data_IF_742225732722
#
_entry.id   IF_742225732722
#
_cell.length_a   1.000
_cell.length_b   1.000
_cell.length_c   1.000
_cell.angle_alpha   90.00
_cell.angle_beta   90.00
_cell.angle_gamma   90.00
#
_symmetry.space_group_name_H-M   'P 1'
#
loop_
_entity.id
_entity.type
_entity.pdbx_description
1 polymer ?
#
# COMPACT_ATOMS: atom_id res chain seq x y z
N UNK A 1 -32.86 32.71 -1.39
CA UNK A 1 -32.15 33.59 -2.29
C UNK A 1 -32.10 32.53 -3.51
N UNK A 2 -31.72 33.68 -4.93
CA UNK A 2 -31.80 32.56 -6.04
C UNK A 2 -30.73 32.07 -6.47
N UNK A 3 -30.58 31.44 -6.67
CA UNK A 3 -29.22 30.73 -7.65
C UNK A 3 -28.59 31.65 -8.43
N UNK A 4 -29.29 32.86 -8.96
CA UNK A 4 -28.47 33.54 -10.01
C UNK A 4 -28.27 34.67 -9.30
N UNK A 5 -28.48 34.86 -7.87
CA UNK A 5 -27.41 35.67 -7.04
C UNK A 5 -26.33 35.42 -6.46
N UNK A 6 -26.55 34.09 -6.43
CA UNK A 6 -24.90 33.74 -6.23
C UNK A 6 -24.14 33.44 -7.43
N UNK A 7 -24.25 32.94 -8.49
CA UNK A 7 -23.59 32.73 -9.98
C UNK A 7 -23.12 34.22 -9.89
N UNK A 8 -23.89 35.62 -9.86
CA UNK A 8 -23.50 37.16 -9.86
C UNK A 8 -22.20 37.35 -9.18
N UNK A 9 -22.33 36.91 -7.93
CA UNK A 9 -21.67 37.11 -6.67
C UNK A 9 -20.23 36.68 -7.36
N UNK A 10 -20.50 35.22 -7.33
CA UNK A 10 -18.73 34.31 -8.20
C UNK A 10 -18.72 35.28 -9.11
N UNK A 11 -19.04 35.42 -10.07
CA UNK A 11 -18.13 36.20 -11.19
C UNK A 11 -17.68 37.37 -10.93
N UNK A 12 -18.66 38.17 -9.77
CA UNK A 12 -18.30 39.44 -9.49
C UNK A 12 -16.94 39.36 -8.96
N UNK A 13 -16.55 38.62 -8.14
CA UNK A 13 -15.52 38.07 -7.26
C UNK A 13 -14.11 38.41 -7.96
N UNK A 14 -14.15 37.57 -9.64
CA UNK A 14 -12.87 37.22 -10.12
C UNK A 14 -13.27 38.41 -11.13
N UNK A 15 -14.32 39.58 -12.04
CA UNK A 15 -13.96 39.88 -12.76
C UNK A 15 -13.27 41.09 -12.26
N UNK A 16 -11.93 41.36 -13.50
CA UNK A 16 -11.31 42.84 -13.53
C UNK A 16 -12.68 44.03 -13.60
N UNK A 17 -12.48 45.12 -12.81
CA UNK A 17 -13.52 46.58 -13.06
C UNK A 17 -13.67 46.32 -14.86
N UNK A 18 -14.86 46.85 -14.97
CA UNK A 18 -15.27 46.40 -16.38
C UNK A 18 -15.69 45.55 -17.46
N UNK A 19 -15.29 44.42 -16.67
CA UNK A 19 -14.84 43.04 -17.40
C UNK A 19 -15.92 42.14 -17.69
N UNK A 20 -17.07 42.73 -16.19
CA UNK A 20 -17.91 41.61 -16.28
C UNK A 20 -18.52 40.52 -16.90
N UNK A 21 -19.02 41.65 -18.21
CA UNK A 21 -19.97 40.40 -19.79
C UNK A 21 -18.81 39.98 -20.39
N UNK A 22 -17.57 40.15 -20.39
CA UNK A 22 -16.49 39.46 -20.76
C UNK A 22 -16.22 37.74 -19.49
N UNK A 23 -15.98 37.88 -18.21
CA UNK A 23 -16.09 36.96 -17.89
C UNK A 23 -17.16 36.30 -17.67
N UNK A 24 -18.63 37.06 -17.27
CA UNK A 24 -19.60 36.05 -17.28
C UNK A 24 -19.84 34.89 -18.65
N UNK A 25 -18.99 35.60 -19.76
CA UNK A 25 -18.78 34.77 -21.18
C UNK A 25 -18.35 33.74 -20.92
N UNK A 26 -17.01 34.20 -20.64
CA UNK A 26 -15.89 33.15 -20.45
C UNK A 26 -16.25 31.85 -19.39
N UNK A 27 -16.69 32.22 -18.34
CA UNK A 27 -17.29 31.54 -17.13
C UNK A 27 -18.22 30.93 -17.20
N UNK A 28 -19.44 30.78 -18.33
CA UNK A 28 -20.08 29.89 -18.76
C UNK A 28 -20.16 29.42 -19.81
N UNK A 29 -18.88 29.80 -20.66
CA UNK A 29 -18.29 28.90 -22.06
C UNK A 29 -17.69 27.94 -21.58
N UNK A 30 -16.80 28.10 -19.73
CA UNK A 30 -16.23 27.05 -18.98
C UNK A 30 -17.50 26.02 -18.51
N UNK A 31 -18.22 26.68 -18.20
CA UNK A 31 -19.37 25.69 -17.20
C UNK A 31 -19.90 24.96 -18.84
N UNK A 32 -19.87 25.16 -19.76
CA UNK A 32 -20.60 24.11 -20.90
C UNK A 32 -19.16 23.65 -21.78
N UNK A 33 -18.05 23.49 -21.21
CA UNK A 33 -17.17 22.68 -21.87
C UNK A 33 -17.44 21.26 -21.24
N UNK A 34 -17.63 20.55 -22.02
CA UNK A 34 -17.38 18.75 -22.07
C UNK A 34 -17.00 17.87 -20.77
N UNK A 35 -16.91 17.71 -20.21
CA UNK A 35 -16.05 16.94 -18.77
C UNK A 35 -15.61 15.48 -19.13
N UNK A 36 -14.82 15.83 -19.86
CA UNK A 36 -13.74 14.22 -20.81
C UNK A 36 -13.51 13.20 -19.56
N UNK A 37 -13.65 11.79 -19.76
CA UNK A 37 -13.21 10.99 -19.21
C UNK A 37 -11.71 10.63 -18.95
N UNK A 38 -11.11 10.64 -20.63
CA UNK A 38 -9.93 10.97 -20.31
C UNK A 38 -9.00 12.34 -19.41
N UNK A 39 -9.77 13.49 -19.03
CA UNK A 39 -9.01 14.58 -18.17
C UNK A 39 -9.68 14.14 -16.97
N UNK A 40 -10.65 13.75 -16.76
CA UNK A 40 -10.78 12.93 -15.09
C UNK A 40 -9.77 12.00 -14.86
N UNK A 41 -9.52 10.87 -15.65
CA UNK A 41 -8.41 9.71 -15.20
C UNK A 41 -7.14 10.40 -14.59
N UNK A 42 -6.48 11.54 -15.69
CA UNK A 42 -5.61 12.01 -15.30
C UNK A 42 -5.10 12.76 -13.97
N UNK A 43 -6.50 13.44 -13.95
CA UNK A 43 -6.15 14.36 -13.00
C UNK A 43 -6.60 13.40 -11.47
N UNK A 44 -7.71 12.75 -11.40
CA UNK A 44 -7.56 11.76 -10.34
C UNK A 44 -6.23 11.33 -9.74
N UNK A 45 -5.58 10.40 -11.19
CA UNK A 45 -4.28 9.75 -10.62
C UNK A 45 -3.48 10.79 -10.49
N UNK A 46 -2.81 11.39 -10.63
CA UNK A 46 -2.28 12.97 -10.26
C UNK A 46 -2.83 13.12 -8.82
N UNK A 47 -4.06 13.10 -8.70
CA UNK A 47 -3.94 13.49 -7.37
C UNK A 47 -4.14 12.66 -6.03
N UNK A 48 -4.07 11.16 -6.70
CA UNK A 48 -3.82 10.50 -5.62
C UNK A 48 -2.30 10.03 -5.47
N UNK A 49 -1.94 10.17 -6.87
CA UNK A 49 0.03 10.64 -6.46
C UNK A 49 0.63 11.27 -5.69
N UNK A 50 -0.31 12.58 -5.87
CA UNK A 50 0.00 13.79 -4.81
C UNK A 50 -0.16 13.17 -3.53
N UNK A 51 -1.00 12.49 -2.94
CA UNK A 51 -1.12 12.21 -1.63
C UNK A 51 -0.94 11.06 -1.17
N UNK A 52 0.18 10.89 -1.57
CA UNK A 52 1.44 9.57 -1.37
C UNK A 52 0.74 8.23 -1.80
N UNK A 53 -0.22 7.85 -2.69
CA UNK A 53 -0.91 6.53 -2.78
C UNK A 53 -0.05 6.20 -4.46
N UNK A 54 -0.03 4.93 -4.33
CA UNK A 54 0.70 3.90 -5.33
C UNK A 54 -0.76 4.28 -6.61
N UNK A 55 -0.51 4.80 -7.74
CA UNK A 55 -1.27 5.25 -8.67
C UNK A 55 -0.94 4.70 -9.80
N UNK A 56 -1.79 3.88 -10.80
CA UNK A 56 -1.54 3.45 -12.21
C UNK A 56 -3.01 3.47 -12.81
N UNK A 57 -3.00 3.60 -14.35
CA UNK A 57 -3.96 3.29 -15.04
C UNK A 57 -3.45 3.31 -16.51
N UNK A 58 -4.61 2.92 -17.18
CA UNK A 58 -4.58 2.61 -18.48
C UNK A 58 -4.19 3.84 -19.51
N UNK A 59 -3.47 3.95 -20.15
CA UNK A 59 -2.85 4.91 -21.32
C UNK A 59 -3.63 5.12 -22.33
N UNK A 60 -4.84 3.92 -22.53
CA UNK A 60 -6.53 4.19 -23.61
C UNK A 60 -7.59 3.36 -22.61
N UNK A 61 -8.76 3.68 -22.94
CA UNK A 61 -9.83 3.66 -22.42
C UNK A 61 -9.69 1.51 -22.91
N UNK A 62 -10.16 0.69 -21.92
CA UNK A 62 -10.54 -0.32 -22.29
C UNK A 62 -12.33 -0.70 -22.81
N UNK A 63 -12.43 -1.26 -24.22
CA UNK A 63 -14.20 -1.39 -23.89
C UNK A 63 -14.22 0.32 -23.65
N UNK A 64 -14.31 1.54 -24.08
CA UNK A 64 -15.04 2.27 -22.96
C UNK A 64 -15.15 3.06 -21.99
N UNK A 65 -13.99 2.24 -21.09
CA UNK A 65 -13.84 1.93 -19.38
C UNK A 65 -12.07 2.72 -19.47
N UNK A 66 -12.32 3.62 -18.59
CA UNK A 66 -10.77 3.33 -17.99
C UNK A 66 -10.60 2.65 -16.92
N UNK A 67 -9.74 2.48 -17.02
CA UNK A 67 -9.41 1.44 -15.27
C UNK A 67 -8.00 1.76 -14.89
N UNK A 68 -7.94 2.15 -13.64
CA UNK A 68 -7.07 2.61 -12.74
C UNK A 68 -6.96 1.69 -11.60
N UNK A 69 -5.66 1.45 -10.98
CA UNK A 69 -5.20 0.97 -9.48
C UNK A 69 -4.79 1.89 -8.74
N UNK A 70 -5.54 2.26 -7.63
CA UNK A 70 -4.85 3.14 -6.34
C UNK A 70 -4.94 3.01 -5.14
N UNK A 71 -3.56 2.01 -4.77
CA UNK A 71 -3.39 1.68 -3.59
C UNK A 71 -4.20 0.45 -3.54
N UNK A 72 -5.19 -0.33 -2.55
CA UNK A 72 -5.65 -1.18 -2.51
C UNK A 72 -7.18 -1.30 -3.94
N UNK A 73 -7.14 -0.45 -3.79
CA UNK A 73 -8.63 -0.33 -4.95
C UNK A 73 -8.32 -0.06 -6.13
N UNK A 74 -9.40 -0.40 -6.74
CA UNK A 74 -9.39 -0.79 -8.72
C UNK A 74 -10.55 0.61 -8.71
N UNK A 75 -10.23 1.44 -9.98
CA UNK A 75 -11.07 2.95 -10.23
C UNK A 75 -11.33 2.46 -11.54
N UNK A 76 -12.71 2.87 -11.87
CA UNK A 76 -13.04 3.06 -13.58
C UNK A 76 -13.75 4.03 -13.78
N UNK A 77 -13.84 4.27 -14.56
CA UNK A 77 -14.48 5.74 -15.42
C UNK A 77 -15.10 5.06 -16.86
N UNK A 78 -16.51 5.53 -16.33
CA UNK A 78 -17.57 5.34 -17.62
C UNK A 78 -18.75 6.32 -17.53
N UNK A 79 -19.04 6.95 -19.07
CA UNK A 79 -20.32 8.06 -18.89
C UNK A 79 -21.35 6.76 -18.35
N UNK A 80 -22.56 7.68 -18.18
CA UNK A 80 -23.86 7.46 -17.50
C UNK A 80 -24.36 6.49 -18.87
N UNK A 81 -25.16 5.22 -18.36
CA UNK A 81 -26.08 4.39 -19.59
C UNK A 81 -25.17 3.57 -20.69
N UNK A 82 -23.43 3.77 -20.55
CA UNK A 82 -22.34 3.01 -20.78
C UNK A 82 -22.63 1.83 -20.43
N UNK A 83 -22.87 0.69 -21.75
CA UNK A 83 -22.29 -0.82 -21.13
C UNK A 83 -21.43 -1.46 -22.14
N UNK A 84 -20.55 -1.88 -21.01
CA UNK A 84 -19.30 -2.63 -21.32
C UNK A 84 -19.50 -4.20 -22.51
N UNK A 85 -18.83 -4.49 -23.35
CA UNK A 85 -18.81 -5.55 -24.17
C UNK A 85 -19.83 -5.54 -25.38
N UNK A 86 -20.71 -4.09 -25.50
CA UNK A 86 -21.67 -4.25 -26.84
C UNK A 86 -21.34 -3.28 -27.65
N UNK A 87 -20.51 -1.88 -27.12
CA UNK A 87 -20.01 -0.92 -27.92
C UNK A 87 -18.23 -0.76 -28.37
N UNK A 88 -18.08 -2.05 -29.11
CA UNK A 88 -16.86 -2.49 -29.37
C UNK A 88 -15.26 -1.50 -29.39
N UNK A 89 -14.69 -1.45 -28.64
CA UNK A 89 -13.33 -0.69 -28.73
C UNK A 89 -13.93 1.08 -28.94
N UNK A 90 -14.51 1.58 -28.66
CA UNK A 90 -14.75 2.69 -28.95
C UNK A 90 -14.55 3.65 -27.56
N UNK A 91 -13.85 5.15 -28.40
CA UNK A 91 -12.98 6.65 -27.67
C UNK A 91 -14.38 6.45 -26.73
N UNK A 92 -14.50 6.78 -25.25
CA UNK A 92 -15.70 7.33 -24.45
C UNK A 92 -15.86 8.51 -24.39
N UNK A 93 -14.78 9.45 -25.22
CA UNK A 93 -14.98 10.88 -24.93
C UNK A 93 -15.14 11.28 -26.92
N UNK A 94 -15.97 10.07 -27.29
CA UNK A 94 -16.22 10.20 -29.01
C UNK A 94 -17.87 11.37 -29.21
N UNK A 95 -17.44 12.27 -29.38
CA UNK A 95 -19.39 13.33 -29.44
C UNK A 95 -20.17 12.55 -30.64
N UNK A 96 -19.59 11.62 -31.15
CA UNK A 96 -20.18 10.78 -32.17
C UNK A 96 -21.11 9.71 -32.23
N UNK A 97 -20.77 9.18 -30.21
CA UNK A 97 -20.96 8.16 -29.89
C UNK A 97 -21.35 8.08 -28.13
N UNK A 98 -21.36 9.34 -27.86
CA UNK A 98 -21.81 9.86 -26.35
C UNK A 98 -22.15 10.98 -26.54
N UNK A 99 -22.63 11.58 -25.42
CA UNK A 99 -23.16 12.71 -24.93
C UNK A 99 -22.08 13.08 -24.24
N UNK A 100 -21.70 14.15 -24.61
CA UNK A 100 -20.47 14.80 -23.70
C UNK A 100 -21.12 15.51 -22.53
N UNK A 101 -22.58 16.33 -22.38
CA UNK A 101 -22.62 17.07 -21.71
C UNK A 101 -22.92 15.95 -20.04
N UNK A 102 -22.92 14.84 -20.41
CA UNK A 102 -22.87 13.90 -19.24
C UNK A 102 -21.87 13.71 -18.43
N UNK A 103 -22.34 13.35 -17.57
CA UNK A 103 -21.16 13.87 -16.34
C UNK A 103 -20.91 12.04 -15.88
N UNK A 104 -19.48 12.17 -16.29
CA UNK A 104 -18.86 10.83 -16.19
C UNK A 104 -18.93 9.99 -14.75
N UNK A 105 -18.94 9.15 -14.29
CA UNK A 105 -18.73 8.30 -12.99
C UNK A 105 -17.37 7.93 -13.04
N UNK A 106 -17.29 8.33 -11.75
CA UNK A 106 -15.91 7.28 -11.12
C UNK A 106 -16.28 6.49 -9.98
N UNK A 107 -15.86 5.05 -10.60
CA UNK A 107 -16.29 4.38 -9.73
C UNK A 107 -14.75 3.89 -8.77
N UNK A 108 -14.60 3.42 -7.42
CA UNK A 108 -13.77 2.47 -6.55
C UNK A 108 -14.08 1.62 -6.40
N UNK A 109 -13.51 0.80 -6.01
CA UNK A 109 -13.84 -0.87 -5.67
C UNK A 109 -12.82 -2.00 -5.14
N UNK A 110 -12.87 -2.20 -3.84
CA UNK A 110 -11.79 -3.18 -2.94
C UNK A 110 -12.44 -4.41 -3.77
N UNK A 111 -10.98 -5.32 -4.07
CA UNK A 111 -10.90 -7.26 -4.27
C UNK A 111 -11.63 -7.69 -3.12
N UNK A 112 -12.35 -7.46 -2.20
CA UNK A 112 -13.52 -8.11 -1.45
C UNK A 112 -14.06 -9.24 -1.81
N UNK A 113 -14.06 -10.23 -1.67
CA UNK A 113 -15.11 -11.31 -2.61
C UNK A 113 -16.40 -11.08 -1.73
N UNK A 114 -16.33 -10.89 -0.18
CA UNK A 114 -17.67 -10.85 0.39
C UNK A 114 -18.44 -9.91 0.44
N UNK A 115 -17.69 -8.42 0.91
CA UNK A 115 -18.12 -7.28 0.76
C UNK A 115 -16.97 -5.74 0.39
N UNK A 116 -17.22 -5.76 -0.92
CA UNK A 116 -16.32 -4.31 -1.44
C UNK A 116 -16.68 -3.52 -0.98
N UNK A 117 -16.13 -2.75 -0.25
CA UNK A 117 -15.82 -1.02 -0.06
C UNK A 117 -15.87 -0.71 -1.70
N UNK A 118 -16.89 0.14 -1.73
CA UNK A 118 -17.54 0.90 -2.89
C UNK A 118 -17.65 2.24 -3.08
N UNK A 119 -17.37 2.97 -3.72
CA UNK A 119 -17.30 4.95 -3.67
C UNK A 119 -17.59 4.90 -5.02
N UNK A 120 -18.64 5.48 -5.84
CA UNK A 120 -18.91 6.44 -6.26
C UNK A 120 -19.43 7.60 -6.65
N UNK A 121 -18.50 8.11 -7.40
CA UNK A 121 -18.38 10.00 -7.39
C UNK A 121 -18.79 10.42 -8.99
N UNK A 122 -19.19 11.83 -9.10
CA UNK A 122 -19.38 12.28 -10.29
C UNK A 122 -17.86 12.41 -10.55
N UNK A 123 -17.37 12.41 -11.76
CA UNK A 123 -16.16 13.16 -12.25
C UNK A 123 -15.73 14.49 -12.13
N UNK A 124 -16.80 15.37 -11.92
CA UNK A 124 -16.82 16.92 -11.55
C UNK A 124 -16.34 17.24 -10.30
N UNK A 125 -16.48 16.16 -9.40
CA UNK A 125 -15.68 15.97 -7.85
C UNK A 125 -14.54 16.69 -7.89
N UNK A 126 -13.72 17.46 -6.66
CA UNK A 126 -12.34 17.72 -6.78
C UNK A 126 -10.99 16.15 -6.91
N UNK A 127 -10.66 16.70 -7.29
CA UNK A 127 -9.57 14.96 -7.49
C UNK A 127 -9.26 14.94 -5.79
N UNK A 128 -9.09 16.33 -5.02
CA UNK A 128 -8.16 15.66 -3.71
C UNK A 128 -9.61 15.54 -2.88
N UNK A 129 -10.92 15.54 -3.20
CA UNK A 129 -12.03 15.52 -2.09
C UNK A 129 -12.20 13.54 -2.70
N UNK A 130 -12.17 13.39 -3.69
CA UNK A 130 -12.02 11.56 -4.49
C UNK A 130 -11.14 11.16 -3.28
N UNK A 131 -10.28 11.53 -2.93
CA UNK A 131 -8.94 10.47 -2.32
C UNK A 131 -9.32 10.35 -0.91
N UNK A 132 -9.80 12.05 -0.06
CA UNK A 132 -10.46 11.95 1.12
C UNK A 132 -11.51 10.78 1.39
N UNK A 133 -12.49 10.98 0.19
CA UNK A 133 -13.72 10.08 0.06
C UNK A 133 -13.32 8.99 0.22
N UNK A 134 -12.35 8.30 -0.86
CA UNK A 134 -11.95 7.15 -0.89
C UNK A 134 -11.22 6.39 0.54
N UNK A 135 -10.47 7.29 1.00
CA UNK A 135 -9.72 6.98 2.12
C UNK A 135 -10.26 6.63 3.35
N UNK A 136 -11.74 7.18 3.37
CA UNK A 136 -12.81 7.20 4.64
C UNK A 136 -13.07 6.46 4.58
N UNK A 137 -13.93 5.94 3.38
CA UNK A 137 -14.24 4.77 2.79
C UNK A 137 -13.71 3.41 3.06
N UNK A 138 -12.16 3.37 2.85
CA UNK A 138 -11.62 1.93 3.10
C UNK A 138 -10.71 1.80 4.72
N UNK A 139 -10.96 3.00 5.27
CA UNK A 139 -10.86 2.97 6.81
C UNK A 139 -11.91 2.00 7.45
N UNK A 140 -12.99 2.85 6.86
CA UNK A 140 -14.14 1.90 7.72
C UNK A 140 -14.61 0.98 7.61
N UNK A 141 -14.15 0.48 5.78
CA UNK A 141 -14.46 -0.86 5.57
C UNK A 141 -13.49 -1.54 6.20
N UNK A 142 -12.14 -1.49 6.54
CA UNK A 142 -11.54 -2.37 6.86
C UNK A 142 -11.14 -2.09 8.79
N UNK A 143 -11.92 -1.71 9.07
CA UNK A 143 -12.08 -1.54 10.40
C UNK A 143 -13.63 -2.30 10.58
N UNK A 144 -14.30 -2.13 10.06
CA UNK A 144 -15.92 -3.13 10.14
C UNK A 144 -15.11 -4.97 9.33
N UNK A 145 -14.36 -4.81 8.64
CA UNK A 145 -14.28 -6.02 8.23
C UNK A 145 -13.29 -6.86 9.45
N UNK A 146 -11.85 -5.88 9.95
CA UNK A 146 -11.41 -6.55 11.18
C UNK A 146 -12.24 -6.83 12.44
N UNK A 147 -13.43 -6.14 12.70
CA UNK A 147 -14.12 -6.21 13.89
C UNK A 147 -15.40 -7.74 13.79
N UNK A 148 -15.13 -8.10 12.62
CA UNK A 148 -15.99 -9.09 12.23
C UNK A 148 -15.37 -10.35 11.96
N UNK A 149 -14.00 -10.63 12.59
CA UNK A 149 -12.55 -11.57 12.48
C UNK A 149 -13.01 -12.54 14.06
N UNK A 150 -13.12 -13.77 13.26
CA UNK A 150 -12.94 -14.70 14.30
C UNK A 150 -11.46 -15.35 14.34
N UNK A 151 -10.92 -15.24 15.23
CA UNK A 151 -9.64 -16.40 15.05
C UNK A 151 -9.99 -17.41 15.59
N UNK A 152 -9.67 -18.52 14.26
CA UNK A 152 -10.78 -19.78 14.55
C UNK A 152 -9.13 -20.76 14.12
N UNK A 153 -8.04 -19.93 14.38
CA UNK A 153 -6.80 -20.95 14.02
C UNK A 153 -5.85 -20.49 14.69
N UNK A 154 -4.32 -20.56 15.06
CA UNK A 154 -3.29 -20.18 15.48
C UNK A 154 -1.88 -20.17 14.38
N UNK A 155 -1.57 -19.31 14.48
CA UNK A 155 0.50 -19.56 13.88
C UNK A 155 0.84 -20.54 14.54
N UNK A 156 1.37 -21.83 13.59
CA UNK A 156 2.11 -22.83 14.33
C UNK A 156 3.04 -22.94 14.78
N UNK A 157 4.13 -21.40 14.98
CA UNK A 157 5.26 -21.34 15.82
C UNK A 157 5.01 -20.46 17.28
N UNK A 158 4.88 -19.37 16.88
CA UNK A 158 4.24 -18.53 17.78
C UNK A 158 2.74 -19.13 18.65
N UNK A 159 2.43 -19.73 18.32
CA UNK A 159 0.89 -19.76 18.79
C UNK A 159 -0.21 -18.56 18.77
N UNK A 160 0.04 -17.56 18.32
CA UNK A 160 -1.22 -16.40 18.42
C UNK A 160 -1.90 -16.80 17.48
N UNK A 161 -3.51 -16.32 18.13
CA UNK A 161 -4.45 -16.33 17.81
C UNK A 161 -4.83 -15.72 16.10
N UNK A 162 -5.16 -16.39 14.86
CA UNK A 162 -5.72 -15.65 13.80
C UNK A 162 -6.65 -16.32 13.20
N UNK A 163 -7.40 -15.80 12.33
CA UNK A 163 -7.93 -16.09 11.35
C UNK A 163 -7.38 -17.06 10.15
N UNK A 164 -8.30 -18.36 10.15
CA UNK A 164 -7.37 -19.32 9.71
C UNK A 164 -6.95 -19.10 8.02
N UNK A 165 -7.59 -17.71 7.81
CA UNK A 165 -7.62 -17.64 6.15
C UNK A 165 -6.49 -16.49 6.05
N UNK A 166 -6.12 -15.94 6.81
CA UNK A 166 -4.64 -15.04 7.40
C UNK A 166 -3.59 -15.65 7.61
N UNK A 167 -3.35 -17.02 7.66
CA UNK A 167 -2.07 -17.67 8.07
C UNK A 167 -1.79 -17.97 6.58
N UNK A 168 -0.35 -17.98 6.37
CA UNK A 168 0.22 -18.76 5.26
C UNK A 168 0.03 -20.19 5.06
N UNK A 169 0.00 -21.16 4.07
CA UNK A 169 0.53 -22.07 4.27
C UNK A 169 2.12 -22.73 4.01
N UNK A 170 2.45 -23.53 4.72
CA UNK A 170 3.88 -23.44 4.16
C UNK A 170 3.85 -24.82 3.76
N UNK A 171 4.51 -24.74 2.06
CA UNK A 171 4.77 -26.28 1.71
C UNK A 171 5.43 -27.61 1.89
N UNK A 172 6.05 -27.19 2.40
CA UNK A 172 6.72 -28.55 3.40
C UNK A 172 5.82 -29.46 4.36
N UNK A 173 5.04 -28.86 4.72
CA UNK A 173 3.86 -29.87 5.66
C UNK A 173 2.39 -29.39 4.81
N UNK A 174 1.41 -29.45 4.62
CA UNK A 174 0.40 -29.18 4.06
C UNK A 174 -0.40 -28.26 5.82
N UNK A 175 -0.04 -28.84 6.39
CA UNK A 175 -0.68 -28.42 7.92
C UNK A 175 0.02 -27.15 8.82
N UNK A 176 1.30 -26.87 8.15
CA UNK A 176 1.97 -25.47 9.28
C UNK A 176 1.34 -24.17 8.47
N UNK A 177 1.00 -23.46 9.36
CA UNK A 177 0.10 -21.93 9.35
C UNK A 177 0.45 -21.53 9.56
N UNK A 178 1.64 -20.24 9.15
CA UNK A 178 2.42 -18.81 9.60
C UNK A 178 1.89 -17.58 9.53
N UNK A 179 1.37 -16.67 10.74
CA UNK A 179 1.35 -15.31 10.66
C UNK A 179 2.78 -14.20 9.80
N UNK A 180 2.49 -13.26 9.69
CA UNK A 180 3.51 -12.64 8.83
C UNK A 180 4.82 -12.46 9.83
N UNK A 181 4.48 -12.42 11.12
CA UNK A 181 5.61 -12.04 12.03
C UNK A 181 6.28 -13.14 12.28
N UNK A 182 6.44 -14.88 12.13
CA UNK A 182 7.02 -16.16 12.17
C UNK A 182 7.61 -16.95 10.53
N UNK A 183 6.47 -15.49 9.42
CA UNK A 183 7.14 -16.52 8.30
C UNK A 183 8.14 -16.79 7.83
N UNK A 184 9.86 -15.89 8.31
CA UNK A 184 10.93 -16.65 8.60
C UNK A 184 11.84 -17.09 9.15
N UNK A 185 10.80 -17.37 10.21
CA UNK A 185 12.00 -18.45 11.15
C UNK A 185 11.54 -19.95 10.36
N UNK A 186 12.75 -20.48 11.22
CA UNK A 186 13.26 -21.64 10.70
C UNK A 186 13.51 -22.25 8.99
N UNK A 187 13.11 -23.50 8.76
CA UNK A 187 13.35 -23.92 7.50
C UNK A 187 12.14 -23.74 6.62
N UNK A 188 11.27 -23.40 7.27
CA UNK A 188 9.19 -23.24 6.65
C UNK A 188 9.50 -23.13 5.30
N UNK A 189 9.96 -22.16 5.01
CA UNK A 189 9.85 -21.50 3.29
C UNK A 189 11.07 -21.98 2.57
N UNK A 190 12.37 -22.69 2.94
CA UNK A 190 13.66 -22.80 2.27
C UNK A 190 13.16 -23.45 1.27
N UNK A 191 11.84 -24.31 1.20
CA UNK A 191 11.27 -25.28 -0.27
C UNK A 191 10.47 -24.62 -0.61
N UNK A 192 9.87 -23.50 0.23
CA UNK A 192 8.87 -22.63 -0.38
C UNK A 192 9.47 -21.39 -1.55
N UNK A 193 9.12 -22.13 -2.86
CA UNK A 193 9.24 -20.61 -4.04
C UNK A 193 8.63 -19.64 -3.32
N UNK A 194 9.53 -18.39 -3.46
CA UNK A 194 9.30 -17.24 -3.38
C UNK A 194 8.31 -16.60 -4.26
N UNK A 195 8.29 -17.26 -5.52
CA UNK A 195 7.06 -16.70 -6.32
C UNK A 195 5.90 -17.19 -6.19
N UNK A 196 5.62 -18.38 -5.50
CA UNK A 196 4.13 -19.35 -4.60
C UNK A 196 4.22 -18.25 -3.56
N UNK A 197 5.22 -17.41 -3.06
CA UNK A 197 4.50 -16.60 -1.91
C UNK A 197 4.19 -15.07 -2.11
N UNK A 198 4.54 -14.92 -3.11
CA UNK A 198 4.63 -13.63 -4.54
C UNK A 198 2.67 -13.98 -4.43
N UNK A 199 2.25 -14.96 -5.12
CA UNK A 199 0.78 -15.15 -5.65
C UNK A 199 -0.18 -14.83 -4.43
N UNK A 200 0.83 -15.55 -3.31
CA UNK A 200 -0.63 -16.34 -2.33
C UNK A 200 -0.62 -14.54 -1.58
N UNK A 201 0.14 -13.76 -1.78
CA UNK A 201 0.46 -11.88 -1.03
C UNK A 201 -0.66 -11.50 -1.84
N UNK A 202 -0.72 -11.48 -3.40
CA UNK A 202 -1.56 -10.63 -4.00
C UNK A 202 -2.59 -11.35 -4.04
N UNK A 203 -2.72 -12.56 -3.98
CA UNK A 203 -4.21 -12.99 -3.49
C UNK A 203 -4.91 -12.75 -2.61
N UNK A 204 -4.10 -12.69 -1.46
CA UNK A 204 -4.62 -12.30 -0.08
C UNK A 204 -4.96 -10.86 0.10
N UNK A 205 -3.73 -9.87 -0.56
CA UNK A 205 -4.30 -8.50 -0.18
C UNK A 205 -5.45 -8.60 -1.25
N UNK A 206 -5.84 -8.76 -2.55
CA UNK A 206 -6.82 -8.82 -3.18
C UNK A 206 -8.11 -9.37 -2.94
N UNK A 207 -8.29 -10.04 -1.90
CA UNK A 207 -9.46 -11.10 -1.65
C UNK A 207 -9.78 -10.39 -0.27
N UNK A 208 -9.02 -9.96 0.40
CA UNK A 208 -9.75 -9.67 2.00
C UNK A 208 -9.26 -8.11 2.65
N UNK A 209 -9.82 -7.53 2.91
CA UNK A 209 -9.64 -5.65 3.28
C UNK A 209 -9.21 -5.88 4.65
N UNK A 210 -9.46 -6.91 5.58
CA UNK A 210 -8.91 -6.93 6.80
C UNK A 210 -7.30 -8.15 6.95
N UNK A 211 -6.65 -8.45 5.97
CA UNK A 211 -5.55 -9.17 5.90
C UNK A 211 -4.39 -8.25 6.97
N UNK A 212 -4.10 -8.87 7.68
CA UNK A 212 -2.98 -8.25 8.50
C UNK A 212 -1.98 -7.61 7.93
N UNK A 213 -1.91 -6.42 8.80
CA UNK A 213 -0.70 -5.44 8.25
C UNK A 213 0.62 -5.53 7.92
N UNK A 214 0.78 -6.67 8.63
CA UNK A 214 2.13 -6.98 8.81
C UNK A 214 2.53 -8.27 7.60
N UNK A 215 1.62 -8.48 6.48
CA UNK A 215 1.87 -8.82 5.59
C UNK A 215 2.36 -8.25 4.73
N UNK A 216 2.24 -6.86 4.78
CA UNK A 216 2.88 -5.46 4.38
C UNK A 216 4.49 -5.26 3.58
N UNK A 217 4.94 -5.99 5.46
CA UNK A 217 6.12 -5.57 5.93
C UNK A 217 7.52 -7.10 5.11
N UNK A 218 6.66 -7.82 4.89
CA UNK A 218 7.02 -9.22 4.16
C UNK A 218 7.44 -8.80 2.81
N UNK A 219 6.14 -8.46 1.90
CA UNK A 219 6.02 -8.17 1.08
C UNK A 219 6.70 -7.65 -0.04
N UNK A 220 7.37 -6.07 1.17
CA UNK A 220 8.46 -4.81 1.32
C UNK A 220 9.70 -6.36 0.97
N UNK A 221 10.07 -6.72 2.21
CA UNK A 221 11.38 -7.50 2.28
C UNK A 221 11.86 -8.08 1.17
N UNK A 222 10.36 -8.81 0.19
CA UNK A 222 10.89 -10.12 -0.45
C UNK A 222 11.05 -8.88 -2.06
N UNK A 223 10.57 -7.97 -2.16
CA UNK A 223 10.04 -6.71 -3.32
C UNK A 223 11.46 -6.29 -3.55
N UNK A 224 11.98 -5.67 -2.05
CA UNK A 224 13.12 -5.52 -2.22
C UNK A 224 14.99 -6.27 -2.26
N UNK A 225 14.53 -7.56 -1.70
CA UNK A 225 15.71 -8.43 -2.16
C UNK A 225 15.99 -9.32 -3.29
N UNK A 226 14.57 -9.27 -3.98
CA UNK A 226 14.32 -9.53 -5.33
C UNK A 226 14.68 -8.48 -6.50
N UNK A 227 14.61 -7.07 -5.95
CA UNK A 227 15.19 -6.17 -6.71
C UNK A 227 13.95 -6.21 -8.21
N UNK A 228 14.72 -5.06 -8.84
CA UNK A 228 13.88 -4.73 -10.36
C UNK A 228 13.34 -5.59 -11.23
N UNK A 229 14.02 -6.96 -11.33
CA UNK A 229 13.91 -8.17 -11.79
C UNK A 229 13.03 -9.07 -11.53
N UNK A 230 12.88 -8.64 -10.22
CA UNK A 230 11.81 -9.87 -9.34
C UNK A 230 10.51 -9.79 -10.21
N UNK A 231 9.76 -8.81 -10.45
CA UNK A 231 8.45 -8.87 -11.48
C UNK A 231 8.78 -9.45 -12.87
N UNK A 232 9.75 -9.27 -13.29
CA UNK A 232 10.63 -10.82 -14.88
C UNK A 232 10.06 -12.06 -14.41
N UNK A 233 10.44 -12.11 -12.91
CA UNK A 233 10.81 -13.58 -12.67
C UNK A 233 9.50 -13.92 -12.43
N UNK A 234 8.67 -12.86 -11.57
CA UNK A 234 7.17 -13.87 -11.37
C UNK A 234 6.31 -13.91 -12.50
N UNK A 235 6.38 -12.82 -13.59
CA UNK A 235 5.82 -13.16 -14.83
C UNK A 235 6.03 -13.99 -15.91
N UNK A 236 7.10 -14.55 -15.67
CA UNK A 236 7.55 -15.99 -16.72
C UNK A 236 6.88 -17.15 -16.17
N UNK A 237 6.94 -17.10 -14.58
CA UNK A 237 6.60 -18.42 -13.56
C UNK A 237 4.57 -17.96 -13.46
N UNK A 238 4.32 -17.33 -13.45
CA UNK A 238 3.10 -16.61 -13.72
C UNK A 238 2.22 -17.00 -14.91
N UNK A 239 3.07 -16.66 -16.10
CA UNK A 239 2.65 -16.80 -17.37
C UNK A 239 2.09 -18.49 -17.81
N UNK A 240 2.08 -19.14 -16.68
CA UNK A 240 0.91 -20.40 -16.54
C UNK A 240 -0.18 -20.16 -15.73
N UNK A 241 -1.00 -19.29 -15.50
CA UNK A 241 -1.47 -18.92 -14.30
C UNK A 241 -2.72 -18.20 -14.49
N UNK A 242 -2.55 -17.05 -15.53
CA UNK A 242 -3.27 -16.08 -15.60
C UNK A 242 -2.93 -14.71 -14.64
N UNK A 243 -2.51 -14.87 -14.22
CA UNK A 243 -2.17 -13.60 -13.48
C UNK A 243 -0.93 -12.70 -13.69
N UNK A 244 -1.22 -11.73 -13.62
CA UNK A 244 -0.15 -10.79 -14.10
C UNK A 244 0.43 -9.99 -12.27
N UNK A 245 1.73 -10.08 -11.79
CA UNK A 245 2.09 -9.98 -11.08
C UNK A 245 1.88 -8.12 -10.77
N UNK A 246 1.50 -8.05 -9.59
CA UNK A 246 1.38 -6.60 -8.51
C UNK A 246 3.07 -5.63 -9.21
N UNK A 247 2.42 -4.44 -9.86
CA UNK A 247 4.02 -3.77 -10.25
C UNK A 247 4.60 -3.82 -8.64
N UNK A 248 4.36 -3.49 -7.95
CA UNK A 248 5.17 -3.46 -6.59
C UNK A 248 6.28 -4.83 -6.30
N UNK A 249 6.65 -5.52 -7.21
CA UNK A 249 7.51 -6.93 -6.94
C UNK A 249 8.75 -6.25 -7.81
N UNK A 250 8.66 -5.59 -9.13
CA UNK A 250 9.55 -4.58 -9.70
C UNK A 250 10.26 -3.47 -8.97
N UNK A 251 8.90 -2.41 -8.11
CA UNK A 251 9.45 -1.60 -7.74
C UNK A 251 8.62 -1.32 -6.47
N UNK A 252 9.28 -1.88 -5.08
CA UNK A 252 8.92 -2.13 -3.44
C UNK A 252 8.36 -0.47 -3.76
N UNK A 253 8.57 0.53 -4.11
CA UNK A 253 8.38 1.89 -3.41
C UNK A 253 6.89 2.31 -3.64
N UNK A 254 6.28 0.95 -5.23
CA UNK A 254 4.88 1.28 -5.32
C UNK A 254 4.07 0.20 -4.55
N UNK A 255 4.34 -0.44 -2.77
CA UNK A 255 3.86 -1.24 -2.32
C UNK A 255 3.62 -0.66 -1.62
N UNK A 256 2.02 -0.79 -1.13
CA UNK A 256 0.94 -0.17 -0.12
C UNK A 256 0.83 -0.75 1.12
N UNK A 257 1.17 0.30 2.09
CA UNK A 257 1.33 0.18 3.47
C UNK A 257 0.11 0.46 3.74
N UNK A 258 -0.98 -0.11 5.01
CA UNK A 258 -1.91 -0.37 5.53
C UNK A 258 -1.40 1.24 6.87
N UNK A 259 -1.82 2.26 6.80
CA UNK A 259 -1.89 3.39 7.86
C UNK A 259 -3.57 3.61 8.47
N UNK A 260 -3.40 3.48 9.71
CA UNK A 260 -4.41 3.23 10.66
C UNK A 260 -5.36 4.95 10.64
N UNK A 261 -6.29 5.31 10.88
CA UNK A 261 -6.67 6.60 10.56
C UNK A 261 -6.83 7.46 11.53
N UNK A 262 -6.67 7.28 13.12
CA UNK A 262 -6.81 7.59 13.92
C UNK A 262 -5.48 7.85 15.09
N UNK A 263 -4.56 7.25 14.38
CA UNK A 263 -3.19 6.38 15.61
C UNK A 263 -2.30 6.36 14.79
N UNK A 264 -2.37 7.68 13.89
CA UNK A 264 -0.31 7.66 13.43
C UNK A 264 0.47 8.44 13.57
N UNK A 265 1.68 8.32 13.85
CA UNK A 265 2.75 8.74 13.95
C UNK A 265 3.04 10.26 13.14
N UNK A 266 3.20 11.05 14.17
CA UNK A 266 2.92 12.68 13.03
C UNK A 266 3.96 12.46 12.03
N UNK A 267 5.06 11.81 12.15
CA UNK A 267 5.41 11.69 10.53
C UNK A 267 4.85 11.09 9.38
N UNK A 268 3.48 10.72 9.93
CA UNK A 268 2.90 10.04 9.07
C UNK A 268 1.56 10.65 8.90
N UNK A 269 1.01 12.05 9.84
CA UNK A 269 0.25 12.38 9.26
C UNK A 269 -0.28 12.48 8.09
N UNK A 270 0.42 13.19 7.69
CA UNK A 270 -0.10 13.74 6.01
C UNK A 270 -0.89 12.67 4.47
N UNK A 271 -0.31 11.31 5.48
CA UNK A 271 -0.39 10.40 4.34
C UNK A 271 -1.98 9.60 4.79
N UNK A 272 -2.61 8.86 3.48
CA UNK A 272 -3.63 8.18 3.80
C UNK A 272 -3.48 6.96 3.98
N UNK A 273 -5.04 6.32 4.19
CA UNK A 273 -4.52 4.65 4.15
C UNK A 273 -3.79 3.82 3.16
N UNK A 274 -3.93 4.64 2.19
CA UNK A 274 -3.82 3.86 0.68
C UNK A 274 -2.27 4.35 0.20
N UNK A 275 -1.44 4.79 1.49
CA UNK A 275 0.10 5.19 1.37
C UNK A 275 1.40 4.15 0.73
N UNK A 276 2.09 4.49 -0.31
CA UNK A 276 2.78 3.93 -1.11
C UNK A 276 4.15 4.12 -0.02
N UNK A 277 4.76 2.68 -0.35
CA UNK A 277 6.07 2.39 1.17
C UNK A 277 7.19 3.54 0.34
N UNK A 278 7.06 4.06 -0.68
CA UNK A 278 8.33 5.21 -1.37
C UNK A 278 7.51 6.45 0.04
N UNK A 279 6.25 6.88 -0.07
CA UNK A 279 5.90 7.86 0.25
C UNK A 279 6.00 7.68 1.51
N UNK A 280 5.88 6.92 2.44
CA UNK A 280 6.22 6.50 4.00
C UNK A 280 7.47 6.61 4.01
N UNK A 281 8.64 5.74 3.56
CA UNK A 281 9.76 6.44 3.56
C UNK A 281 10.36 8.10 3.25
N UNK A 282 9.78 8.40 2.33
CA UNK A 282 10.31 9.95 2.59
C UNK A 282 9.73 11.12 3.69
N UNK A 283 8.65 10.12 3.94
CA UNK A 283 8.01 11.08 5.53
C UNK A 283 8.78 10.89 6.52
N UNK A 284 9.15 9.87 6.54
CA UNK A 284 9.96 8.85 8.08
C UNK A 284 11.24 9.85 8.07
N UNK A 285 12.07 9.81 6.61
CA UNK A 285 13.30 10.55 6.44
C UNK A 285 13.65 11.70 6.29
N UNK A 286 12.49 12.39 6.35
CA UNK A 286 12.01 13.91 6.03
C UNK A 286 11.78 14.45 8.00
N UNK A 287 11.01 13.40 8.55
CA UNK A 287 10.84 13.61 9.64
C UNK A 287 11.87 13.34 10.56
N UNK A 288 12.92 12.16 10.56
CA UNK A 288 13.89 11.81 11.29
C UNK A 288 15.49 11.71 10.23
N UNK A 289 16.13 13.01 9.69
CA UNK A 289 17.08 12.93 8.65
C UNK A 289 18.16 11.94 9.40
N UNK A 290 18.51 11.61 10.12
CA UNK A 290 19.37 11.21 11.27
C UNK A 290 19.15 9.80 12.03
N UNK A 291 18.42 8.71 11.60
CA UNK A 291 17.35 7.66 11.81
C UNK A 291 18.83 6.87 11.56
N UNK A 292 19.23 6.76 10.49
CA UNK A 292 20.42 5.59 9.92
C UNK A 292 21.38 5.31 10.69
N UNK A 293 22.08 6.69 11.35
CA UNK A 293 23.39 7.35 12.03
C UNK A 293 22.67 7.02 13.45
N UNK A 294 21.34 7.14 13.77
CA UNK A 294 21.12 6.90 15.72
C UNK A 294 20.88 5.10 15.20
N UNK A 295 20.48 4.30 14.33
CA UNK A 295 20.54 2.99 14.02
C UNK A 295 21.91 2.61 14.30
N UNK A 296 22.89 3.24 13.61
CA UNK A 296 24.40 2.63 14.00
C UNK A 296 24.81 2.86 15.08
N UNK A 297 24.35 3.61 15.52
CA UNK A 297 24.90 4.29 17.09
C UNK A 297 24.44 3.58 18.31
N UNK A 298 23.03 2.52 18.00
CA UNK A 298 22.76 1.74 18.70
C UNK A 298 23.26 0.43 18.31
N UNK A 299 23.17 -0.47 17.51
CA UNK A 299 24.21 -1.48 17.32
C UNK A 299 25.38 -1.15 17.36
N UNK A 300 26.50 -0.21 17.50
CA UNK A 300 27.39 -0.28 17.82
C UNK A 300 27.57 0.09 19.82
N UNK A 301 26.08 0.22 20.44
CA UNK A 301 26.68 -0.05 21.66
C UNK A 301 26.27 -1.00 21.72
N UNK A 302 25.39 -2.30 21.38
CA UNK A 302 25.00 -3.83 21.49
C UNK A 302 25.89 -4.27 21.18
N UNK A 303 27.20 -3.95 20.29
CA UNK A 303 28.23 -4.98 20.11
C UNK A 303 29.18 -5.04 20.40
N UNK A 304 29.21 -3.95 21.51
CA UNK A 304 30.15 -3.46 22.86
C UNK A 304 29.83 -3.85 23.78
N UNK A 305 28.64 -4.06 24.33
CA UNK A 305 28.05 -4.35 25.70
C UNK A 305 28.19 -6.06 25.25
N UNK A 306 28.24 -6.58 24.29
CA UNK A 306 27.98 -8.50 23.96
C UNK A 306 29.81 -8.47 24.19
N UNK A 307 30.74 -7.87 23.68
CA UNK A 307 32.44 -7.52 23.73
C UNK A 307 32.77 -7.86 22.38
N UNK A 308 31.74 -7.85 21.24
CA UNK A 308 31.89 -7.61 19.97
C UNK A 308 32.48 -6.37 19.54
N UNK A 309 33.26 -6.76 18.44
CA UNK A 309 34.13 -5.74 17.26
C UNK A 309 32.87 -4.59 16.85
N UNK A 310 32.88 -3.19 17.52
CA UNK A 310 31.87 -2.41 16.86
C UNK A 310 32.26 -2.48 15.06
N UNK A 311 31.21 -3.46 14.00
CA UNK A 311 31.23 -2.69 13.23
C UNK A 311 30.04 -2.10 12.30
N UNK A 312 29.94 -1.73 11.12
CA UNK A 312 29.04 -1.00 10.32
C UNK A 312 28.32 -2.10 9.94
N UNK A 313 26.71 -2.71 10.70
CA UNK A 313 25.91 -3.70 10.21
C UNK A 313 24.57 -3.24 8.91
N UNK A 314 24.88 -1.36 8.77
CA UNK A 314 23.56 -1.41 7.87
C UNK A 314 23.75 -2.02 6.35
N UNK A 315 22.55 -2.37 5.85
CA UNK A 315 22.20 -2.74 4.65
C UNK A 315 21.69 -1.17 4.35
N UNK A 316 22.18 -0.90 3.59
CA UNK A 316 20.99 0.44 2.76
C UNK A 316 20.23 0.21 2.27
N UNK A 317 20.46 -1.13 1.23
CA UNK A 317 19.12 -1.72 0.42
C UNK A 317 17.80 -1.99 1.20
N UNK A 318 18.40 -2.52 2.82
CA UNK A 318 17.40 -2.76 3.44
C UNK A 318 16.10 -2.00 4.32
N UNK A 319 16.59 -0.70 4.19
CA UNK A 319 16.20 0.47 4.84
C UNK A 319 14.91 0.64 4.51
N UNK A 320 14.32 0.55 3.51
CA UNK A 320 12.90 1.06 2.73
C UNK A 320 12.34 -0.50 3.93
N UNK A 321 12.62 -1.93 3.61
CA UNK A 321 12.01 -2.89 4.41
C UNK A 321 11.85 -2.56 6.09
N UNK A 322 12.92 -2.13 6.57
CA UNK A 322 13.34 -1.64 8.30
C UNK A 322 11.55 -0.65 8.50
N UNK A 323 11.06 0.50 8.07
CA UNK A 323 10.43 0.69 8.18
C UNK A 323 9.25 0.66 7.51
N UNK A 324 8.79 -0.64 6.59
CA UNK A 324 8.06 -1.44 6.47
C UNK A 324 7.67 -2.34 7.71
N UNK A 325 8.78 -2.87 8.07
CA UNK A 325 8.29 -3.81 8.84
C UNK A 325 7.29 -2.44 10.73
N UNK A 326 8.64 -1.50 10.74
CA UNK A 326 7.82 -0.87 11.84
C UNK A 326 6.81 -0.26 11.66
N UNK A 327 5.92 0.05 10.71
CA UNK A 327 5.14 0.75 10.30
C UNK A 327 3.49 0.11 9.83
N UNK A 328 3.76 -1.51 9.38
CA UNK A 328 2.83 -2.59 8.89
C UNK A 328 2.69 -2.98 10.48
N UNK A 329 3.64 -3.49 11.03
CA UNK A 329 3.79 -4.40 12.60
C UNK A 329 3.27 -3.43 13.80
N UNK A 330 3.37 -1.96 14.00
CA UNK A 330 2.76 -0.91 14.67
C UNK A 330 1.28 -0.86 14.45
N UNK A 331 1.27 -0.65 12.88
CA UNK A 331 -0.22 -0.80 12.33
C UNK A 331 -1.33 -1.62 12.44
N UNK A 332 -0.47 -3.13 12.99
CA UNK A 332 -1.33 -4.39 13.24
C UNK A 332 -1.45 -4.47 14.69
N UNK A 333 -0.76 -4.12 15.81
CA UNK A 333 -0.60 -3.85 16.88
C UNK A 333 -2.04 -3.09 17.35
N UNK A 334 -2.02 -2.04 16.80
CA UNK A 334 -3.02 -1.19 16.93
C UNK A 334 -4.38 -1.57 16.80
N UNK A 335 -4.69 -2.45 15.14
CA UNK A 335 -5.86 -2.97 15.07
C UNK A 335 -6.36 -3.88 15.68
N UNK A 336 -5.38 -4.53 16.61
CA UNK A 336 -5.38 -6.17 17.00
C UNK A 336 -4.85 -6.13 18.21
N UNK A 337 -5.38 -5.16 19.23
CA UNK A 337 -5.02 -4.83 20.74
C UNK A 337 -4.92 -6.49 21.59
N UNK A 338 -5.67 -7.30 21.58
CA UNK A 338 -6.03 -8.66 22.08
C UNK A 338 -4.60 -9.57 21.52
N UNK A 339 -3.95 -9.06 20.85
CA UNK A 339 -3.11 -10.26 20.08
C UNK A 339 -1.61 -9.70 20.86
N UNK A 340 -0.71 -10.90 20.61
CA UNK A 340 0.91 -10.66 21.34
C UNK A 340 1.34 -8.64 19.93
N UNK A 341 1.89 -8.49 21.05
CA UNK A 341 2.55 -7.47 20.42
C UNK A 341 3.73 -7.77 19.36
N UNK A 342 3.51 -7.66 17.93
CA UNK A 342 4.53 -7.96 16.91
C UNK A 342 5.94 -7.96 16.67
N UNK A 343 6.25 -7.15 18.08
CA UNK A 343 7.44 -7.10 17.65
C UNK A 343 8.87 -8.46 18.31
N UNK A 344 8.05 -9.60 19.06
CA UNK A 344 8.55 -10.54 18.57
C UNK A 344 9.16 -11.48 17.14
N UNK A 345 8.74 -10.72 16.14
CA UNK A 345 9.32 -11.31 14.84
C UNK A 345 10.69 -10.76 14.88
N UNK A 346 11.69 -9.94 15.24
CA UNK A 346 12.91 -10.18 15.19
C UNK A 346 13.84 -11.03 15.53
N UNK A 347 13.32 -11.84 16.56
CA UNK A 347 14.12 -13.45 16.59
C UNK A 347 13.38 -13.95 15.42
N UNK A 348 12.59 -14.02 14.16
CA UNK A 348 12.52 -14.41 13.51
C UNK A 348 13.39 -14.69 12.35
N UNK A 349 14.57 -13.36 12.35
CA UNK A 349 16.19 -13.51 11.14
C UNK A 349 16.54 -14.32 11.86
N UNK A 350 16.68 -15.72 11.76
CA UNK A 350 17.94 -16.70 11.98
C UNK A 350 18.97 -16.52 10.66
N UNK A 351 20.11 -16.84 11.26
CA UNK A 351 21.49 -16.44 9.96
C UNK A 351 21.21 -17.85 9.49
N UNK A 352 20.97 -17.42 7.92
CA UNK A 352 20.94 -18.65 7.19
C UNK A 352 20.03 -18.81 6.49
N UNK A 353 18.56 -18.20 7.86
CA UNK A 353 16.87 -18.48 7.11
C UNK A 353 16.79 -17.66 5.57
N UNK A 354 17.15 -16.67 5.74
CA UNK A 354 16.56 -15.55 4.90
C UNK A 354 18.03 -15.82 3.05
N UNK A 355 18.66 -16.23 3.76
CA UNK A 355 19.89 -16.43 2.34
C UNK A 355 19.38 -17.62 1.36
N UNK A 356 19.11 -18.70 1.85
CA UNK A 356 18.20 -19.67 1.24
C UNK A 356 17.00 -18.60 0.06
N UNK A 357 16.26 -17.73 0.74
CA UNK A 357 15.43 -17.00 0.34
C UNK A 357 15.97 -15.80 -0.65
N UNK A 358 16.84 -15.39 -0.60
CA UNK A 358 17.60 -14.81 -1.45
C UNK A 358 18.51 -15.52 -2.38
N UNK A 359 18.73 -16.04 -2.50
CA UNK A 359 19.52 -16.99 -3.49
C UNK A 359 18.31 -17.64 -4.34
N UNK A 360 16.97 -17.84 -3.92
CA UNK A 360 16.00 -18.54 -4.70
C UNK A 360 15.17 -17.53 -5.90
N UNK A 361 15.32 -16.27 -4.95
CA UNK A 361 15.38 -14.59 -5.99
C UNK A 361 16.25 -14.04 -6.73
N UNK A 362 17.02 -14.79 -6.81
CA UNK A 362 18.30 -14.33 -7.36
C UNK A 362 18.69 -13.00 -6.97
N UNK A 363 18.13 -12.90 -5.96
CA UNK A 363 18.88 -11.08 -5.12
C UNK A 363 20.24 -11.59 -5.27
N UNK A 364 20.18 -9.56 -5.63
CA UNK A 364 21.73 -9.18 -5.00
C UNK A 364 21.90 -8.85 -3.95
N UNK A 365 21.29 -9.07 -2.99
CA UNK A 365 22.18 -8.77 -1.64
C UNK A 365 22.67 -10.57 -1.50
N UNK A 366 24.03 -10.26 -0.85
CA UNK A 366 24.82 -11.19 -0.33
C UNK A 366 24.11 -12.19 0.33
N UNK A 367 23.91 -13.86 0.13
CA UNK A 367 23.35 -13.93 0.86
C UNK A 367 24.21 -14.57 1.94
N UNK A 368 25.38 -14.31 2.09
CA UNK A 368 26.64 -14.59 2.85
C UNK A 368 26.73 -13.51 3.83
N UNK A 369 25.68 -11.94 3.09
CA UNK A 369 25.70 -10.69 4.32
C UNK A 369 26.06 -10.82 5.47
N UNK A 370 26.05 -12.05 6.53
CA UNK A 370 26.39 -12.55 7.88
C UNK A 370 25.35 -11.61 8.89
N UNK A 371 25.55 -11.03 10.09
CA UNK A 371 25.03 -10.64 11.16
C UNK A 371 24.10 -9.31 10.29
N UNK A 372 24.96 -8.93 9.13
CA UNK A 372 24.18 -6.89 8.80
C UNK A 372 23.01 -7.35 8.37
N UNK A 373 22.35 -8.17 7.80
CA UNK A 373 20.86 -8.32 7.41
C UNK A 373 20.08 -8.45 8.78
N UNK A 374 20.30 -9.08 9.97
CA UNK A 374 19.51 -9.73 10.99
C UNK A 374 19.55 -8.14 11.70
N UNK A 375 20.88 -7.90 12.09
CA UNK A 375 20.96 -6.23 12.38
C UNK A 375 20.27 -5.42 11.79
N UNK A 376 20.21 -4.92 10.39
CA UNK A 376 19.66 -4.19 9.76
C UNK A 376 17.66 -4.27 10.03
N UNK A 377 17.31 -5.40 9.95
CA UNK A 377 15.99 -5.68 9.94
C UNK A 377 15.35 -5.75 11.73
N UNK A 378 16.37 -6.43 12.59
CA UNK A 378 16.07 -6.83 13.96
C UNK A 378 15.84 -5.35 14.47
N UNK A 379 17.09 -4.80 15.07
CA UNK A 379 17.73 -3.86 15.43
C UNK A 379 16.61 -2.28 15.02
N UNK A 380 17.07 -2.34 13.50
CA UNK A 380 16.78 -1.47 12.72
C UNK A 380 15.02 -1.13 13.17
N UNK A 381 14.36 -1.99 13.02
CA UNK A 381 12.95 -1.84 13.08
C UNK A 381 12.35 -1.32 14.17
N UNK A 382 12.95 -1.70 15.43
CA UNK A 382 12.98 -1.61 16.80
C UNK A 382 13.09 0.39 17.06
N UNK A 383 14.25 0.61 16.45
CA UNK A 383 14.82 1.83 16.11
C UNK A 383 13.74 2.90 15.58
N UNK A 384 13.31 2.18 14.54
CA UNK A 384 12.23 3.26 13.89
C UNK A 384 10.72 3.10 14.60
N UNK A 385 10.34 2.14 15.18
CA UNK A 385 9.20 1.98 15.80
C UNK A 385 9.09 2.66 17.02
N UNK A 386 10.37 3.16 18.25
CA UNK A 386 10.66 3.46 19.40
C UNK A 386 10.35 5.29 18.94
N UNK A 387 11.10 5.28 17.62
CA UNK A 387 11.39 7.10 17.42
C UNK A 387 10.07 7.01 16.55
N UNK A 388 9.35 6.88 16.05
CA UNK A 388 7.91 6.95 15.64
C UNK A 388 6.56 6.77 16.44
N UNK A 389 7.12 6.11 17.80
CA UNK A 389 6.65 6.13 19.03
C UNK A 389 5.35 5.40 18.60
N UNK A 390 5.60 3.92 18.03
CA UNK A 390 4.93 2.40 17.41
C UNK A 390 4.42 1.67 18.93
N UNK A 391 5.35 1.98 19.90
CA UNK A 391 5.09 1.13 21.09
C UNK A 391 4.44 1.35 22.06
N UNK A 392 3.01 0.54 22.56
CA UNK A 392 2.48 0.62 23.99
C UNK A 392 3.31 0.60 24.92
N UNK A 393 2.59 1.22 26.09
CA UNK A 393 2.73 1.37 27.32
C UNK A 393 2.75 -0.44 28.02
N UNK A 394 4.15 -0.76 27.94
CA UNK A 394 4.53 -2.17 28.49
C UNK A 394 5.15 -3.12 27.43
N UNK A 395 4.95 -2.55 25.98
CA UNK A 395 5.55 -3.44 25.16
C UNK A 395 7.36 -3.23 25.13
N UNK A 396 8.00 -3.30 26.90
CA UNK A 396 9.22 -3.21 26.76
C UNK A 396 9.77 -4.30 26.49
N UNK A 397 10.27 -4.88 25.61
CA UNK A 397 10.93 -5.90 24.98
C UNK A 397 12.82 -5.95 25.52
N UNK A 398 13.00 -4.72 26.22
CA UNK A 398 14.31 -4.21 26.23
C UNK A 398 14.65 -4.79 27.85
N UNK A 399 14.67 -6.51 27.91
CA UNK A 399 15.97 -6.73 29.24
C UNK A 399 16.63 -6.98 28.72
#
# INVERSE_FOLDING_TARGET
MTRNRARKNDVRAVAPPGEYARTERIMKAEQQRPVLTADVHQRMLAAFRAAGWPATGETRPWDGVWHSKVGPASGTILRPGYQPGRTGSRDPDDPDEADLQDVPEVSFCTGSQTRPVSVTVPGTEEPAAMVQRLGAALADGRAREIALLVNDSACAICGDPYPARHLLRTPVAEQMRVCPACVFDGELLTTGSPVGLALEFDLLAYKDLAVPAGWAAVMALLAIAGGPRFGDVLDEAFQRAVWVPAAHWSDPGKLWIWLPPHSRPLALAGLGPGASLAAVVEAVDRAHPGLQDLYRTVVREELLEEGEKAEDYLVPQLWPAVIAYAVAFGTQALERPADRAPWHVLESFEQGALGGHFAAMRSALDPDAGPGVIYTLGLGALVVAKVLGLFRDGDSSTK
#
